data_IF_449550105186
#
_entry.id   IF_449550105186
#
_cell.length_a   1.000
_cell.length_b   1.000
_cell.length_c   1.000
_cell.angle_alpha   90.00
_cell.angle_beta   90.00
_cell.angle_gamma   90.00
#
_symmetry.space_group_name_H-M   'P 1'
#
loop_
_entity.id
_entity.type
_entity.pdbx_description
1 polymer ?
#
# COMPACT_ATOMS: atom_id res chain seq x y z
N UNK A 1 -42.71 -18.96 46.97
CA UNK A 1 -41.99 -17.62 45.79
C UNK A 1 -42.89 -18.00 44.62
N UNK A 2 -43.93 -17.32 44.01
CA UNK A 2 -45.36 -17.60 43.09
C UNK A 2 -44.03 -17.33 41.78
N UNK A 3 -45.03 -18.96 41.26
CA UNK A 3 -44.11 -19.34 39.92
C UNK A 3 -44.21 -18.38 38.54
N UNK A 4 -45.14 -17.54 38.70
CA UNK A 4 -44.87 -16.43 37.96
C UNK A 4 -43.90 -15.65 37.61
N UNK A 5 -43.83 -15.03 39.21
CA UNK A 5 -42.76 -14.50 39.65
C UNK A 5 -41.24 -14.41 38.89
N UNK A 6 -41.11 -16.21 39.13
CA UNK A 6 -39.72 -16.76 38.44
C UNK A 6 -39.76 -16.37 37.28
N UNK A 7 -40.45 -16.64 35.90
CA UNK A 7 -40.70 -16.56 34.90
C UNK A 7 -40.63 -15.18 33.85
N UNK A 8 -40.76 -14.36 34.69
CA UNK A 8 -40.86 -12.54 34.63
C UNK A 8 -39.71 -12.58 34.71
N UNK A 9 -38.50 -12.67 35.93
CA UNK A 9 -37.57 -12.42 36.33
C UNK A 9 -36.51 -12.90 35.50
N UNK A 10 -36.80 -14.12 35.20
CA UNK A 10 -36.21 -15.06 33.59
C UNK A 10 -35.99 -14.57 32.50
N UNK A 11 -37.50 -14.08 32.12
CA UNK A 11 -38.08 -13.35 30.84
C UNK A 11 -36.78 -12.15 30.88
N UNK A 12 -37.23 -11.54 31.74
CA UNK A 12 -35.99 -9.85 32.29
C UNK A 12 -34.64 -10.06 31.98
N UNK A 13 -33.96 -11.16 32.60
CA UNK A 13 -32.35 -11.17 32.79
C UNK A 13 -32.25 -11.74 31.22
N UNK A 14 -32.75 -12.95 30.56
CA UNK A 14 -32.85 -13.10 29.02
C UNK A 14 -32.97 -11.55 28.15
N UNK A 15 -34.13 -10.93 28.61
CA UNK A 15 -33.70 -9.28 27.38
C UNK A 15 -32.36 -8.63 28.37
N UNK A 16 -32.36 -8.61 29.29
CA UNK A 16 -30.85 -7.78 29.63
C UNK A 16 -29.77 -8.68 29.70
N UNK A 17 -29.76 -9.54 28.99
CA UNK A 17 -28.56 -10.40 28.28
C UNK A 17 -28.58 -10.32 26.90
N UNK A 18 -29.61 -10.35 26.44
CA UNK A 18 -29.89 -9.62 24.27
C UNK A 18 -29.54 -8.31 24.60
N UNK A 19 -29.70 -7.46 25.82
CA UNK A 19 -29.17 -5.96 25.46
C UNK A 19 -28.61 -5.65 26.09
N UNK A 20 -27.17 -6.43 26.23
CA UNK A 20 -26.02 -5.76 25.65
C UNK A 20 -25.53 -4.45 24.53
N UNK A 21 -25.31 -3.46 24.68
CA UNK A 21 -25.66 -2.50 23.89
C UNK A 21 -24.65 -2.95 22.67
N UNK A 22 -24.87 -3.38 21.49
CA UNK A 22 -23.94 -3.37 20.58
C UNK A 22 -22.72 -2.15 20.78
N UNK A 23 -21.57 -2.76 21.55
CA UNK A 23 -20.54 -1.86 21.79
C UNK A 23 -19.78 -1.01 20.57
N UNK A 24 -20.67 0.10 20.09
CA UNK A 24 -20.32 0.62 19.21
C UNK A 24 -18.44 0.96 19.46
N UNK A 25 -18.05 1.17 17.80
CA UNK A 25 -16.10 1.30 17.85
C UNK A 25 -16.45 3.11 18.48
N UNK A 26 -15.55 2.60 19.80
CA UNK A 26 -15.30 4.27 19.87
C UNK A 26 -14.75 5.26 18.92
N UNK A 27 -15.45 6.59 19.25
CA UNK A 27 -14.46 7.53 18.28
C UNK A 27 -13.36 7.46 18.57
N UNK A 28 -13.07 8.42 17.38
CA UNK A 28 -11.38 8.70 17.91
C UNK A 28 -10.94 9.58 19.20
N UNK A 29 -11.80 10.53 19.66
CA UNK A 29 -11.55 11.00 20.63
C UNK A 29 -11.63 10.40 22.14
N UNK A 30 -12.40 8.95 21.59
CA UNK A 30 -12.40 8.09 23.10
C UNK A 30 -11.41 7.46 23.46
N UNK A 31 -10.64 7.00 21.50
CA UNK A 31 -9.34 6.35 21.94
C UNK A 31 -8.49 7.12 22.43
N UNK A 32 -8.34 8.14 21.99
CA UNK A 32 -7.29 9.03 22.44
C UNK A 32 -6.91 8.63 23.63
N UNK A 33 -8.39 8.83 24.45
CA UNK A 33 -8.43 8.91 26.11
C UNK A 33 -7.29 7.83 26.82
N UNK A 34 -7.59 6.48 26.39
CA UNK A 34 -6.80 5.54 26.56
C UNK A 34 -5.33 5.73 26.67
N UNK A 35 -4.77 6.07 25.25
CA UNK A 35 -3.10 6.28 25.32
C UNK A 35 -2.69 7.93 25.61
N UNK A 36 -3.67 8.46 26.41
CA UNK A 36 -3.18 9.86 26.96
C UNK A 36 -2.24 9.32 28.33
N UNK A 37 -2.40 8.36 29.30
CA UNK A 37 -1.33 7.40 30.62
C UNK A 37 0.17 7.40 30.18
N UNK A 38 0.14 7.10 28.90
CA UNK A 38 1.23 7.01 28.48
C UNK A 38 2.23 7.83 27.33
N UNK A 39 1.39 9.15 26.66
CA UNK A 39 1.58 10.02 26.34
C UNK A 39 2.61 11.09 27.19
N UNK A 40 1.86 11.42 28.10
CA UNK A 40 3.15 12.03 28.95
C UNK A 40 4.31 12.88 28.99
N UNK A 41 5.12 11.91 29.10
CA UNK A 41 6.56 12.59 28.24
C UNK A 41 6.98 13.02 26.64
N UNK A 42 5.75 12.84 25.73
CA UNK A 42 5.88 12.66 24.51
C UNK A 42 5.31 14.14 24.46
N UNK A 43 5.47 14.85 23.12
CA UNK A 43 5.55 16.40 22.68
C UNK A 43 4.15 16.55 22.12
N UNK A 44 3.76 15.43 20.88
CA UNK A 44 2.75 15.00 20.44
C UNK A 44 1.83 13.90 20.13
N UNK A 45 0.64 13.76 20.20
CA UNK A 45 -0.42 12.89 20.06
C UNK A 45 -1.28 12.73 18.58
N UNK A 46 -0.75 11.82 17.87
CA UNK A 46 -1.94 11.50 16.98
C UNK A 46 -2.58 10.29 16.59
N UNK A 47 -3.21 10.09 16.21
CA UNK A 47 -4.66 8.48 16.22
C UNK A 47 -4.90 8.53 14.93
N UNK A 48 -4.75 7.25 14.16
CA UNK A 48 -5.03 6.98 12.86
C UNK A 48 -6.40 5.83 13.38
N UNK A 49 -7.07 5.46 11.91
CA UNK A 49 -8.07 4.64 11.63
C UNK A 49 -9.88 5.48 12.72
N UNK A 50 -10.46 4.36 12.34
CA UNK A 50 -10.55 2.73 13.06
C UNK A 50 -10.37 1.89 11.45
N UNK A 51 -9.27 0.91 11.94
CA UNK A 51 -8.45 0.02 11.14
C UNK A 51 -9.42 -0.98 11.43
N UNK A 52 -10.11 -2.13 10.25
CA UNK A 52 -10.40 -3.12 10.62
C UNK A 52 -9.48 -5.02 10.60
N UNK A 53 -9.79 -5.21 11.65
CA UNK A 53 -8.97 -6.80 11.32
C UNK A 53 -9.98 -7.60 11.82
N UNK A 54 -10.16 -9.39 11.47
CA UNK A 54 -10.86 -9.98 11.93
C UNK A 54 -12.06 -9.41 12.75
N UNK A 55 -12.90 -8.81 11.94
CA UNK A 55 -14.44 -8.26 12.31
C UNK A 55 -13.95 -7.04 13.81
N UNK A 56 -13.36 -7.22 13.89
CA UNK A 56 -12.56 -5.99 15.02
C UNK A 56 -11.76 -4.71 14.59
N UNK A 57 -12.58 -3.66 15.43
CA UNK A 57 -11.90 -2.26 15.20
C UNK A 57 -10.61 -1.79 16.15
N UNK A 58 -9.53 -1.40 15.47
CA UNK A 58 -8.33 -0.69 15.53
C UNK A 58 -8.26 0.84 15.76
N UNK A 59 -7.57 1.27 16.53
CA UNK A 59 -6.65 3.10 16.23
C UNK A 59 -5.21 2.51 16.45
N UNK A 60 -4.93 3.24 15.63
CA UNK A 60 -3.31 3.37 15.61
C UNK A 60 -2.74 4.46 16.30
N UNK A 61 -1.88 4.68 17.07
CA UNK A 61 -1.48 5.84 17.69
C UNK A 61 -0.18 5.91 17.77
N UNK A 62 0.49 7.76 17.24
CA UNK A 62 1.31 7.95 17.20
C UNK A 62 1.97 9.25 18.24
N UNK A 63 3.34 9.00 18.61
CA UNK A 63 3.50 9.58 19.35
C UNK A 63 4.81 10.16 18.89
N UNK A 64 5.28 11.25 19.18
CA UNK A 64 6.38 12.18 18.53
C UNK A 64 6.95 12.84 19.67
N UNK A 65 8.60 13.21 19.92
CA UNK A 65 9.10 14.26 20.31
C UNK A 65 9.94 15.26 19.64
N UNK A 66 9.98 16.19 19.88
CA UNK A 66 10.34 17.38 19.05
C UNK A 66 10.79 16.52 17.56
N UNK A 67 9.03 16.24 16.83
CA UNK A 67 9.36 15.81 15.74
C UNK A 67 9.62 14.50 15.08
N UNK A 68 10.05 14.02 16.46
CA UNK A 68 11.17 12.51 16.01
C UNK A 68 9.63 11.53 16.82
N UNK A 69 9.73 10.34 15.84
CA UNK A 69 8.74 9.02 16.69
C UNK A 69 9.34 8.63 17.76
N UNK A 70 8.61 8.91 18.64
CA UNK A 70 9.07 7.96 20.33
C UNK A 70 8.24 7.12 20.76
N UNK A 71 7.05 6.76 20.54
CA UNK A 71 6.52 5.73 20.50
C UNK A 71 4.93 5.75 19.58
N UNK A 72 4.56 4.36 19.80
CA UNK A 72 3.63 4.14 18.95
C UNK A 72 2.98 3.13 20.16
N UNK A 73 1.39 2.81 20.13
CA UNK A 73 0.37 2.15 20.41
C UNK A 73 -0.84 1.21 19.76
N UNK A 74 -1.07 0.32 20.24
CA UNK A 74 -2.19 0.28 19.46
C UNK A 74 -3.72 -0.13 20.20
N UNK A 75 -4.80 0.31 20.04
CA UNK A 75 -5.52 0.72 21.06
C UNK A 75 -6.83 -0.36 20.25
N UNK A 76 -7.56 -1.40 21.19
CA UNK A 76 -9.21 -2.26 20.68
C UNK A 76 -9.81 -0.98 20.49
N UNK A 77 -10.79 -0.94 19.38
CA UNK A 77 -11.79 0.40 19.11
C UNK A 77 -12.98 0.14 19.66
N UNK A 78 -13.15 -1.00 20.02
CA UNK A 78 -14.39 -1.61 20.87
C UNK A 78 -14.27 -1.43 23.30
N UNK A 79 -13.29 -2.21 23.03
CA UNK A 79 -13.14 -1.68 24.51
C UNK A 79 -11.58 -0.65 24.75
N UNK A 80 -10.96 -0.09 24.17
CA UNK A 80 -10.13 1.35 24.20
C UNK A 80 -8.88 0.42 25.52
N UNK A 81 -9.01 -0.76 25.19
CA UNK A 81 -7.74 -1.50 25.72
C UNK A 81 -6.74 -1.63 24.64
N UNK A 82 -4.93 -1.48 24.89
CA UNK A 82 -3.87 -1.21 24.71
C UNK A 82 -3.91 -2.42 24.21
N UNK A 83 -3.61 -3.11 23.37
CA UNK A 83 -3.17 -4.07 22.74
C UNK A 83 -1.66 -4.36 22.78
N UNK A 84 -1.57 -5.53 23.68
CA UNK A 84 -0.12 -6.17 24.10
C UNK A 84 0.15 -6.93 22.84
N UNK A 85 -0.53 -7.83 22.43
CA UNK A 85 -0.14 -8.82 21.17
C UNK A 85 0.61 -8.65 20.10
N UNK A 86 1.70 -8.31 19.81
CA UNK A 86 2.65 -8.06 18.69
C UNK A 86 1.87 -8.44 16.81
N UNK A 87 1.21 -9.66 17.08
CA UNK A 87 0.81 -9.78 16.02
C UNK A 87 -0.28 -8.76 15.54
N UNK A 88 -0.94 -9.08 16.25
CA UNK A 88 -2.59 -7.90 16.28
C UNK A 88 -1.39 -6.17 15.58
N UNK A 89 -0.71 -5.69 16.72
CA UNK A 89 0.13 -4.81 16.45
C UNK A 89 0.61 -4.52 14.77
N UNK A 90 1.66 -5.34 15.02
CA UNK A 90 1.90 -5.42 13.35
C UNK A 90 0.85 -5.11 12.57
N UNK A 91 -0.05 -6.21 11.95
CA UNK A 91 -1.08 -6.01 11.72
C UNK A 91 -1.57 -4.65 11.11
N UNK A 92 -1.60 -3.94 12.74
CA UNK A 92 -2.30 -2.50 12.13
C UNK A 92 -1.45 -1.40 11.95
N UNK A 93 -0.31 -1.81 12.17
CA UNK A 93 1.24 -0.93 12.15
C UNK A 93 1.34 -1.19 10.30
N UNK A 94 1.18 -2.15 9.95
CA UNK A 94 1.03 -2.10 8.13
C UNK A 94 -0.17 -1.86 7.57
N UNK A 95 -1.21 -1.94 8.25
CA UNK A 95 -2.66 -1.43 7.75
C UNK A 95 -2.58 0.06 7.90
N UNK A 96 -1.97 0.25 8.68
CA UNK A 96 -1.74 2.46 8.96
C UNK A 96 -0.52 2.72 7.99
N UNK A 97 0.39 1.94 7.59
CA UNK A 97 1.40 2.58 6.49
C UNK A 97 0.83 2.47 5.12
N UNK A 98 0.51 1.33 4.77
CA UNK A 98 -0.30 1.16 3.53
C UNK A 98 -1.27 2.27 3.51
N UNK A 99 -2.05 2.17 4.20
CA UNK A 99 -3.75 3.25 4.01
C UNK A 99 -3.29 4.59 4.52
N UNK A 100 -2.08 5.07 4.74
CA UNK A 100 -2.37 6.67 5.67
C UNK A 100 -2.30 7.15 4.15
N UNK A 101 -1.77 7.07 2.92
CA UNK A 101 -1.44 7.84 1.61
C UNK A 101 -2.78 7.24 0.81
N UNK A 102 -3.63 6.46 0.92
CA UNK A 102 -4.51 6.52 0.15
C UNK A 102 -5.68 7.55 0.29
N UNK A 103 -5.47 8.30 -0.36
CA UNK A 103 -6.54 9.65 -0.30
C UNK A 103 -7.03 10.06 -1.60
N UNK A 104 -8.17 11.07 -2.09
CA UNK A 104 -8.59 11.35 -3.38
C UNK A 104 -8.02 11.88 -4.07
N UNK A 105 -6.51 12.35 -3.83
CA UNK A 105 -5.71 13.33 -4.50
C UNK A 105 -4.69 12.07 -5.38
N UNK A 106 -4.48 11.11 -4.75
CA UNK A 106 -3.93 9.67 -4.75
C UNK A 106 -4.39 9.23 -6.10
N UNK A 107 -5.43 8.79 -5.51
CA UNK A 107 -6.84 8.31 -6.35
C UNK A 107 -6.91 8.81 -7.83
N UNK A 108 -6.76 10.30 -7.85
CA UNK A 108 -6.56 10.46 -9.51
C UNK A 108 -5.33 10.64 -10.15
N UNK A 109 -4.28 10.49 -9.65
CA UNK A 109 -2.99 10.18 -10.01
C UNK A 109 -2.92 8.77 -10.52
N UNK A 110 -3.58 7.92 -9.95
CA UNK A 110 -3.53 6.45 -10.30
C UNK A 110 -4.50 6.39 -11.59
N UNK A 111 -5.77 7.04 -11.66
CA UNK A 111 -6.38 7.48 -13.08
C UNK A 111 -5.53 7.99 -13.82
N UNK A 112 -4.87 8.42 -13.33
CA UNK A 112 -4.01 9.80 -14.86
C UNK A 112 -2.78 8.47 -15.14
N UNK A 113 -2.08 7.81 -14.43
CA UNK A 113 -1.25 6.64 -14.50
C UNK A 113 -2.15 5.67 -15.88
N UNK A 114 -3.51 5.17 -15.61
CA UNK A 114 -4.07 4.21 -16.40
C UNK A 114 -4.30 4.73 -17.59
N UNK A 115 -4.70 6.23 -17.46
CA UNK A 115 -4.83 6.57 -19.10
C UNK A 115 -3.47 6.82 -19.28
N UNK A 116 -2.03 7.13 -18.87
CA UNK A 116 -1.15 7.03 -19.78
C UNK A 116 -0.71 5.13 -19.98
N UNK A 117 -0.72 4.63 -19.39
CA UNK A 117 -0.67 3.16 -19.87
C UNK A 117 -1.50 2.67 -21.05
N UNK A 118 -3.04 2.98 -21.00
CA UNK A 118 -3.94 2.78 -22.05
C UNK A 118 -3.54 4.01 -23.35
N UNK A 119 -3.06 4.90 -23.32
CA UNK A 119 -2.52 5.57 -24.61
C UNK A 119 -1.29 5.14 -25.16
N UNK A 120 -0.32 4.39 -24.22
CA UNK A 120 1.52 4.08 -24.25
C UNK A 120 0.77 2.95 -25.43
N UNK A 121 -0.05 2.12 -24.78
CA UNK A 121 -0.58 0.82 -25.34
C UNK A 121 -1.11 1.08 -27.03
N UNK A 122 -2.25 1.82 -27.19
CA UNK A 122 -2.28 2.62 -28.32
C UNK A 122 -1.44 3.01 -29.47
N UNK A 123 -0.53 4.32 -29.05
CA UNK A 123 0.93 4.75 -29.55
C UNK A 123 1.34 3.40 -30.29
N UNK A 124 1.89 2.16 -29.17
CA UNK A 124 2.58 0.22 -29.36
C UNK A 124 1.76 0.38 -30.97
N UNK A 125 0.26 0.02 -30.79
CA UNK A 125 -0.21 -0.75 -31.54
C UNK A 125 -0.60 0.00 -32.91
N UNK A 126 -0.31 1.16 -33.00
CA UNK A 126 -0.25 2.31 -34.11
C UNK A 126 1.23 2.00 -34.73
N UNK A 127 2.44 2.12 -34.20
CA UNK A 127 3.18 1.73 -34.61
C UNK A 127 3.37 0.78 -35.62
N UNK A 128 2.62 -0.45 -34.62
CA UNK A 128 2.95 -1.82 -35.42
C UNK A 128 1.89 -2.11 -36.44
N UNK A 129 0.89 -0.95 -36.24
CA UNK A 129 0.25 -1.02 -37.68
C UNK A 129 0.81 -0.38 -39.01
N UNK A 130 1.71 1.10 -39.18
CA UNK A 130 2.44 1.50 -39.78
C UNK A 130 3.35 0.21 -40.33
N UNK A 131 4.51 -0.43 -39.51
CA UNK A 131 5.68 -1.09 -40.22
C UNK A 131 4.71 -2.40 -40.98
N UNK A 132 3.59 -2.90 -39.98
CA UNK A 132 2.25 -3.65 -41.29
C UNK A 132 2.33 -3.65 -42.61
N UNK A 133 1.63 -1.76 -43.05
CA UNK A 133 1.90 -1.43 -44.09
C UNK A 133 2.68 -1.12 -44.82
N UNK A 134 3.79 -1.48 -44.10
CA UNK A 134 5.10 -0.96 -44.93
C UNK A 134 5.95 -2.40 -45.35
N UNK A 135 5.29 -3.48 -44.88
CA UNK A 135 6.18 -4.74 -45.29
C UNK A 135 5.78 -5.01 -46.72
N UNK A 136 4.85 -4.99 -47.27
CA UNK A 136 5.04 -5.15 -48.59
C UNK A 136 5.72 -4.32 -49.56
N UNK A 137 6.20 -3.26 -49.35
CA UNK A 137 7.12 -2.75 -49.75
C UNK A 137 8.47 -2.80 -50.04
N UNK A 138 8.57 -3.88 -49.42
CA UNK A 138 10.47 -4.43 -48.65
C UNK A 138 10.68 -5.56 -49.45
N UNK A 139 12.21 -5.89 -49.54
CA UNK A 139 12.58 -7.19 -50.04
C UNK A 139 12.16 -8.18 -49.43
N UNK A 140 12.07 -9.98 -49.73
CA UNK A 140 11.83 -10.94 -48.56
C UNK A 140 12.56 -10.87 -47.51
N UNK A 141 14.00 -10.10 -47.16
CA UNK A 141 15.11 -10.58 -46.58
C UNK A 141 14.49 -9.36 -44.83
N UNK A 142 14.50 -8.20 -45.70
CA UNK A 142 13.95 -7.15 -44.57
C UNK A 142 11.87 -7.12 -44.21
N UNK A 143 11.25 -7.73 -45.31
CA UNK A 143 9.87 -8.07 -44.77
C UNK A 143 9.57 -9.01 -43.38
N UNK A 144 11.02 -10.26 -43.33
CA UNK A 144 10.88 -10.85 -42.14
C UNK A 144 11.22 -9.91 -40.51
N UNK A 145 12.58 -9.29 -40.78
CA UNK A 145 12.87 -8.25 -39.89
C UNK A 145 11.59 -7.42 -39.61
N UNK A 146 11.17 -6.69 -40.18
CA UNK A 146 9.90 -5.80 -40.11
C UNK A 146 8.91 -6.59 -39.43
N UNK A 147 8.52 -7.82 -39.74
CA UNK A 147 7.45 -8.57 -38.98
C UNK A 147 7.91 -8.87 -37.46
N UNK A 148 9.10 -8.85 -37.53
CA UNK A 148 9.21 -9.30 -36.13
C UNK A 148 9.46 -7.73 -35.05
N UNK A 149 9.89 -6.68 -36.00
CA UNK A 149 9.69 -4.94 -35.27
C UNK A 149 7.98 -5.04 -34.79
N UNK A 150 6.83 -5.51 -35.77
CA UNK A 150 5.75 -5.73 -35.74
C UNK A 150 5.21 -5.84 -34.46
N UNK A 151 6.11 -7.51 -34.40
CA UNK A 151 5.54 -8.25 -33.56
C UNK A 151 5.82 -7.63 -31.75
N UNK A 152 7.11 -6.74 -31.70
CA UNK A 152 7.36 -6.39 -30.72
C UNK A 152 6.87 -5.19 -30.04
N UNK A 153 6.37 -4.44 -30.92
CA UNK A 153 4.88 -3.18 -30.70
C UNK A 153 3.91 -3.80 -30.18
N UNK A 154 3.92 -4.88 -30.76
CA UNK A 154 2.10 -5.63 -30.29
C UNK A 154 2.38 -6.16 -28.64
N UNK A 155 4.03 -6.55 -28.89
CA UNK A 155 4.13 -7.47 -27.19
C UNK A 155 4.11 -6.51 -26.60
N UNK A 156 4.59 -5.14 -26.62
CA UNK A 156 5.03 -4.06 -25.60
C UNK A 156 3.60 -3.68 -25.43
N UNK A 157 2.77 -3.44 -26.58
CA UNK A 157 1.62 -2.46 -26.21
C UNK A 157 0.34 -3.79 -25.35
N UNK A 158 0.28 -5.07 -25.11
CA UNK A 158 -0.05 -6.05 -24.53
C UNK A 158 0.40 -5.64 -23.22
N UNK A 159 1.77 -5.75 -22.55
CA UNK A 159 2.27 -5.57 -21.61
C UNK A 159 1.50 -4.08 -20.40
N UNK A 160 1.35 -2.99 -21.52
CA UNK A 160 0.85 -1.98 -20.98
C UNK A 160 -0.86 -2.07 -20.74
N UNK A 161 -1.51 -2.92 -21.87
CA UNK A 161 -2.50 -3.42 -21.57
C UNK A 161 -2.79 -3.85 -19.94
N UNK A 162 -2.01 -4.62 -19.65
CA UNK A 162 -1.63 -5.48 -18.21
C UNK A 162 -1.81 -4.78 -17.11
N UNK A 163 -0.93 -3.71 -17.28
CA UNK A 163 -0.57 -2.37 -16.28
C UNK A 163 -1.94 -1.75 -16.45
N UNK A 164 -2.37 -0.97 -17.54
CA UNK A 164 -3.71 -0.39 -16.68
C UNK A 164 -5.17 -1.55 -16.52
N UNK A 165 -4.58 -2.57 -17.02
CA UNK A 165 -6.00 -3.72 -16.56
C UNK A 165 -5.40 -3.66 -14.58
N UNK A 166 -4.25 -3.84 -14.55
CA UNK A 166 -4.00 -3.75 -12.89
C UNK A 166 -4.43 -2.54 -11.97
N UNK A 167 -3.84 -0.97 -13.10
CA UNK A 167 -4.43 -0.06 -12.10
C UNK A 167 -5.95 0.53 -11.99
N UNK A 168 -6.88 -0.47 -12.91
CA UNK A 168 -8.43 -0.90 -12.17
C UNK A 168 -8.45 -1.72 -11.04
N UNK A 169 -7.81 -2.77 -10.71
CA UNK A 169 -7.95 -3.35 -9.61
C UNK A 169 -7.28 -2.09 -8.57
N UNK A 170 -6.76 -1.72 -8.43
CA UNK A 170 -5.99 -0.35 -7.78
C UNK A 170 -6.64 0.22 -7.60
N UNK A 171 -7.12 1.26 -8.22
CA UNK A 171 -8.09 1.90 -8.40
C UNK A 171 -9.43 1.74 -7.30
N UNK A 172 -10.05 0.48 -7.84
CA UNK A 172 -11.48 -0.07 -6.79
C UNK A 172 -11.15 -0.37 -5.78
N UNK A 173 -9.85 -0.72 -4.67
CA UNK A 173 -9.30 -0.93 -4.02
C UNK A 173 -9.39 0.36 -3.28
N UNK A 174 -8.51 1.28 -3.85
CA UNK A 174 -8.58 2.88 -3.02
C UNK A 174 -10.15 3.17 -2.69
N UNK A 175 -10.64 2.84 -4.16
CA UNK A 175 -12.05 3.70 -3.76
C UNK A 175 -12.70 2.89 -2.55
N UNK A 176 -13.04 1.76 -2.64
CA UNK A 176 -13.36 1.22 -1.67
C UNK A 176 -12.96 1.66 -0.45
N UNK A 177 -11.69 1.42 -0.27
CA UNK A 177 -10.65 2.14 1.39
C UNK A 177 -11.38 3.39 1.66
N UNK A 178 -11.50 4.48 0.45
CA UNK A 178 -11.77 5.64 0.90
C UNK A 178 -13.56 5.82 1.47
N UNK A 179 -14.00 4.85 0.54
CA UNK A 179 -15.45 4.64 1.18
C UNK A 179 -15.54 4.17 2.77
N UNK A 180 -14.57 3.75 3.08
CA UNK A 180 -14.60 3.69 5.22
C UNK A 180 -14.28 2.45 5.15
N UNK A 181 -14.29 1.34 4.73
CA UNK A 181 -13.46 0.32 4.40
C UNK A 181 -11.84 0.29 4.87
N UNK A 182 -11.28 0.84 5.64
CA UNK A 182 -9.82 0.68 5.58
C UNK A 182 -9.73 -0.48 6.68
N UNK A 183 -9.23 -1.75 6.16
CA UNK A 183 -8.66 -3.00 6.52
C UNK A 183 -7.75 -3.56 6.38
N UNK A 184 -7.12 -4.26 6.86
CA UNK A 184 -5.88 -5.32 6.82
C UNK A 184 -5.79 -6.00 5.85
N UNK A 185 -7.14 -6.66 5.64
CA UNK A 185 -7.13 -7.20 4.05
C UNK A 185 -7.34 -6.59 3.00
N UNK A 186 -7.71 -4.76 2.76
CA UNK A 186 -7.09 -4.03 1.70
C UNK A 186 -6.09 -3.62 1.57
N UNK A 187 -5.37 -3.61 2.90
CA UNK A 187 -3.74 -3.28 2.80
C UNK A 187 -2.87 -4.73 2.04
N UNK A 188 -3.75 -5.60 2.57
CA UNK A 188 -2.23 -6.95 1.67
C UNK A 188 -3.11 -7.27 0.45
N UNK A 189 -4.26 -6.85 -0.09
CA UNK A 189 -4.48 -6.44 -1.17
C UNK A 189 -3.94 -5.36 -2.41
N UNK A 190 -3.96 -4.41 -1.42
CA UNK A 190 -2.76 -3.49 -2.09
C UNK A 190 -1.15 -3.69 -2.50
N UNK A 191 -0.59 -4.39 -1.24
CA UNK A 191 0.56 -4.64 -1.62
C UNK A 191 0.68 -5.99 -2.35
N UNK A 192 -0.51 -7.07 -2.74
CA UNK A 192 -0.44 -7.86 -3.49
C UNK A 192 -0.09 -7.27 -5.08
N UNK A 193 -1.29 -6.50 -5.19
CA UNK A 193 -1.23 -5.45 -6.24
C UNK A 193 -0.06 -4.56 -6.50
N UNK A 194 0.71 -4.15 -5.28
CA UNK A 194 2.08 -3.83 -5.74
C UNK A 194 3.46 -4.75 -6.33
N UNK A 195 3.11 -5.77 -5.55
CA UNK A 195 4.08 -6.76 -6.63
C UNK A 195 3.87 -7.24 -7.27
N UNK A 196 2.35 -7.65 -8.04
CA UNK A 196 2.07 -7.73 -9.26
C UNK A 196 2.16 -6.30 -10.31
N UNK A 197 2.21 -5.11 -9.86
CA UNK A 197 2.81 -3.75 -10.90
C UNK A 197 4.43 -4.40 -10.89
N UNK A 198 5.22 -4.34 -10.20
CA UNK A 198 6.80 -4.59 -10.30
C UNK A 198 7.12 -5.44 -11.26
N UNK A 199 6.32 -6.83 -11.00
CA UNK A 199 6.44 -7.88 -12.42
C UNK A 199 6.25 -7.69 -13.80
N UNK A 200 4.92 -6.10 -13.69
CA UNK A 200 4.46 -6.26 -15.09
C UNK A 200 5.94 -5.01 -15.08
N UNK A 201 5.96 -4.02 -14.44
CA UNK A 201 7.29 -3.34 -15.02
C UNK A 201 8.65 -3.99 -15.66
N UNK A 202 8.88 -5.04 -14.37
CA UNK A 202 9.53 -6.03 -15.10
C UNK A 202 10.24 -6.49 -16.51
N UNK A 203 8.54 -6.85 -16.74
CA UNK A 203 8.00 -7.32 -18.12
C UNK A 203 8.03 -6.49 -19.23
N UNK A 204 7.66 -5.13 -19.09
CA UNK A 204 7.71 -4.11 -19.79
C UNK A 204 9.42 -3.80 -20.19
N UNK A 205 10.28 -3.36 -18.95
CA UNK A 205 11.48 -3.53 -19.52
C UNK A 205 11.83 -4.34 -20.17
N UNK A 206 11.62 -5.61 -20.40
CA UNK A 206 12.30 -6.54 -21.40
C UNK A 206 11.61 -6.19 -22.52
N UNK A 207 10.43 -5.95 -22.85
CA UNK A 207 9.54 -5.79 -24.06
C UNK A 207 10.33 -4.96 -24.59
N UNK A 208 10.67 -3.30 -23.90
CA UNK A 208 11.37 -1.91 -24.53
C UNK A 208 12.48 -2.51 -25.18
N UNK A 209 13.48 -3.61 -24.34
CA UNK A 209 15.03 -3.69 -24.41
C UNK A 209 14.63 -4.01 -25.84
N UNK A 210 13.69 -5.44 -26.33
CA UNK A 210 13.43 -5.97 -27.47
C UNK A 210 13.26 -5.17 -28.75
N UNK A 211 12.55 -4.21 -28.15
CA UNK A 211 11.31 -3.10 -29.18
C UNK A 211 12.67 -2.58 -29.78
N UNK A 212 13.36 -1.80 -29.06
CA UNK A 212 14.77 -1.09 -29.16
C UNK A 212 15.54 -1.90 -29.71
N UNK A 213 15.61 -2.67 -29.93
CA UNK A 213 16.59 -3.49 -30.53
C UNK A 213 16.20 -3.63 -31.79
N UNK A 214 14.95 -4.45 -32.19
CA UNK A 214 13.86 -4.00 -32.79
C UNK A 214 14.21 -2.75 -34.13
N UNK A 215 13.82 -2.00 -33.52
CA UNK A 215 13.73 -0.36 -33.94
C UNK A 215 14.88 -0.24 -34.74
N UNK A 216 15.99 -0.47 -34.12
CA UNK A 216 17.53 0.12 -34.58
C UNK A 216 17.73 -1.06 -35.79
N UNK A 217 17.14 -1.88 -35.49
CA UNK A 217 17.20 -3.34 -37.44
C UNK A 217 16.27 -1.84 -38.09
N UNK A 218 15.40 -1.67 -37.79
CA UNK A 218 14.42 -0.66 -38.85
C UNK A 218 15.56 0.20 -39.67
N UNK A 219 16.40 0.99 -38.12
CA UNK A 219 16.93 2.10 -38.72
C UNK A 219 18.07 1.58 -39.74
N UNK A 220 18.62 0.36 -39.29
CA UNK A 220 19.68 -0.52 -40.37
C UNK A 220 19.17 -0.59 -41.69
N UNK A 221 18.27 -1.21 -41.39
CA UNK A 221 17.85 -1.35 -43.03
C UNK A 221 17.53 -0.39 -44.04
N UNK A 222 17.38 1.30 -43.63
CA UNK A 222 16.80 2.68 -43.53
C UNK A 222 18.17 3.15 -44.45
N UNK A 223 19.25 3.24 -43.02
CA UNK A 223 20.60 3.41 -43.79
C UNK A 223 20.81 2.64 -45.10
N UNK A 224 21.07 1.58 -44.89
CA UNK A 224 21.33 0.66 -46.27
C UNK A 224 20.52 1.01 -47.57
N UNK A 225 18.98 1.74 -47.30
CA UNK A 225 18.56 1.75 -48.44
C UNK A 225 18.14 3.60 -48.68
N UNK A 226 18.77 3.91 -48.52
CA UNK A 226 19.10 5.56 -47.68
C UNK A 226 18.57 6.77 -49.43
N UNK A 227 19.48 5.48 -50.34
CA UNK A 227 19.41 6.45 -51.92
C UNK A 227 17.74 6.47 -52.34
N UNK A 228 16.78 4.98 -51.94
CA UNK A 228 15.78 5.07 -52.60
C UNK A 228 14.47 5.82 -51.75
N UNK A 229 14.86 6.09 -50.07
CA UNK A 229 14.10 6.91 -49.20
C UNK A 229 13.92 8.65 -49.17
N UNK A 230 14.79 9.19 -50.40
CA UNK A 230 15.29 10.45 -50.05
C UNK A 230 15.38 11.33 -48.80
N UNK A 231 16.23 10.48 -48.27
CA UNK A 231 17.15 10.88 -47.04
C UNK A 231 18.36 10.65 -46.88
N UNK A 232 19.31 11.10 -46.21
CA UNK A 232 20.51 10.71 -46.39
C UNK A 232 20.97 9.75 -45.47
N UNK A 233 21.92 8.62 -45.39
CA UNK A 233 22.13 8.15 -44.12
C UNK A 233 22.67 8.99 -42.77
N UNK A 234 23.24 10.00 -42.65
CA UNK A 234 23.31 10.98 -41.77
C UNK A 234 21.98 10.89 -41.15
N UNK A 235 20.91 11.33 -41.68
CA UNK A 235 19.79 12.08 -41.20
C UNK A 235 19.14 10.58 -40.56
N UNK A 236 19.00 9.58 -41.33
CA UNK A 236 18.67 8.19 -40.74
C UNK A 236 18.98 8.23 -39.67
N UNK A 237 20.56 8.00 -39.29
CA UNK A 237 21.34 8.06 -37.83
C UNK A 237 21.21 9.29 -37.09
N UNK A 238 20.48 10.18 -37.25
CA UNK A 238 20.51 10.66 -36.47
C UNK A 238 18.95 11.15 -35.78
N UNK A 239 17.83 10.31 -36.58
CA UNK A 239 16.75 9.87 -36.62
C UNK A 239 16.69 8.37 -35.22
N UNK A 240 17.59 7.63 -35.64
CA UNK A 240 17.98 6.59 -34.64
C UNK A 240 19.02 7.10 -33.10
N UNK A 241 19.51 7.59 -33.03
CA UNK A 241 19.99 8.71 -31.86
C UNK A 241 18.47 9.18 -31.57
N UNK A 242 17.81 9.84 -32.22
CA UNK A 242 16.73 10.57 -31.20
C UNK A 242 15.88 9.56 -30.77
N UNK A 243 15.84 8.82 -31.54
CA UNK A 243 14.24 7.66 -31.30
C UNK A 243 14.71 7.07 -30.01
N UNK A 244 16.29 6.42 -30.10
CA UNK A 244 16.76 6.03 -28.69
C UNK A 244 17.06 6.68 -27.72
N UNK A 245 17.24 8.02 -27.67
CA UNK A 245 17.20 8.56 -26.41
C UNK A 245 15.60 8.83 -25.97
N UNK A 246 14.59 9.11 -26.70
CA UNK A 246 13.19 8.93 -26.47
C UNK A 246 12.86 7.90 -25.49
N UNK A 247 13.21 6.90 -26.51
CA UNK A 247 13.06 5.28 -25.61
C UNK A 247 13.26 5.21 -24.65
N UNK A 248 14.78 5.45 -24.00
CA UNK A 248 15.35 5.20 -22.78
C UNK A 248 15.33 6.20 -21.65
N UNK A 249 14.55 7.47 -22.55
CA UNK A 249 13.71 8.52 -21.33
C UNK A 249 12.71 8.18 -20.69
N UNK A 250 11.70 7.15 -22.34
CA UNK A 250 10.30 6.75 -21.47
C UNK A 250 10.39 5.60 -20.37
N UNK A 251 11.37 4.73 -20.73
CA UNK A 251 11.88 3.65 -19.85
C UNK A 251 12.36 3.99 -18.40
N UNK A 252 13.16 5.17 -18.25
CA UNK A 252 13.64 5.55 -17.19
C UNK A 252 12.40 6.11 -16.24
N UNK A 253 11.34 6.81 -16.89
CA UNK A 253 10.68 7.41 -15.85
C UNK A 253 9.46 6.01 -15.42
N UNK A 254 9.15 5.80 -16.78
CA UNK A 254 8.05 4.62 -16.54
C UNK A 254 8.09 3.48 -15.46
N UNK A 255 9.12 2.76 -15.68
CA UNK A 255 9.73 1.53 -15.06
C UNK A 255 11.12 1.41 -14.09
N UNK A 256 12.45 2.43 -14.35
CA UNK A 256 13.16 2.27 -13.33
C UNK A 256 13.00 3.34 -12.24
N UNK A 257 12.63 4.36 -12.65
CA UNK A 257 12.33 4.84 -10.92
C UNK A 257 10.94 4.60 -10.78
N UNK A 258 9.65 3.94 -10.94
CA UNK A 258 9.06 3.27 -10.27
C UNK A 258 9.43 2.47 -9.64
N UNK A 259 10.32 1.20 -10.05
CA UNK A 259 10.91 -0.01 -9.66
C UNK A 259 11.83 0.85 -8.29
N UNK A 260 12.55 1.70 -8.25
CA UNK A 260 13.22 1.91 -7.17
C UNK A 260 11.91 2.47 -6.38
N UNK A 261 11.10 3.52 -6.39
CA UNK A 261 10.08 3.85 -5.51
C UNK A 261 9.32 2.43 -4.72
N UNK A 262 9.26 1.39 -5.27
CA UNK A 262 8.08 0.54 -4.60
C UNK A 262 9.57 -0.17 -3.59
N UNK A 263 11.02 -0.76 -4.29
CA UNK A 263 11.72 -1.10 -3.50
C UNK A 263 12.00 -0.29 -2.22
N UNK A 264 11.89 1.30 -1.88
CA UNK A 264 12.33 2.28 -1.01
C UNK A 264 11.01 2.03 -0.02
N UNK A 265 9.50 1.99 -0.90
CA UNK A 265 8.51 2.21 0.06
C UNK A 265 8.49 0.57 1.28
N UNK A 266 9.06 -0.25 0.47
CA UNK A 266 8.84 -1.90 0.53
C UNK A 266 9.64 -2.19 2.01
N UNK A 267 11.12 -1.41 1.99
CA UNK A 267 12.05 -1.75 2.64
C UNK A 267 11.25 -0.39 4.06
N UNK A 268 11.10 0.79 3.43
CA UNK A 268 10.97 1.76 4.93
C UNK A 268 9.53 0.95 5.56
N UNK A 269 8.23 0.82 5.02
CA UNK A 269 7.24 -0.04 5.36
C UNK A 269 7.64 -1.48 6.71
N UNK A 270 8.53 -2.29 5.86
CA UNK A 270 9.52 -3.44 6.65
C UNK A 270 9.38 -3.11 7.77
N UNK A 271 10.83 -1.87 7.69
CA UNK A 271 11.17 -1.51 8.93
C UNK A 271 10.42 -0.63 9.68
N UNK A 272 10.08 0.32 9.29
CA UNK A 272 9.06 1.09 10.25
C UNK A 272 7.89 0.52 10.91
N UNK A 273 6.96 -0.97 10.55
CA UNK A 273 6.46 -1.90 11.37
C UNK A 273 7.26 -2.48 12.41
N UNK A 274 8.39 -2.92 11.97
CA UNK A 274 9.72 -3.63 13.28
C UNK A 274 9.84 -2.42 14.52
N UNK A 275 9.92 -0.88 14.19
CA UNK A 275 10.05 0.56 14.72
C UNK A 275 9.35 0.37 15.65
N UNK A 276 7.96 0.59 15.37
CA UNK A 276 6.54 0.31 15.87
C UNK A 276 6.40 -0.24 16.89
N UNK A 277 6.91 -1.87 16.73
CA UNK A 277 6.81 -3.22 17.65
C UNK A 277 7.64 -2.55 19.23
N UNK A 278 8.76 -2.04 18.33
CA UNK A 278 9.95 -1.99 19.58
C UNK A 278 9.33 -0.60 20.31
N UNK A 279 8.88 0.69 19.56
CA UNK A 279 8.61 1.08 20.51
C UNK A 279 7.30 1.13 21.42
N UNK A 280 6.37 0.67 20.93
CA UNK A 280 5.30 -0.23 21.47
C UNK A 280 5.75 -0.95 23.19
N UNK A 281 6.35 -1.94 22.54
CA UNK A 281 7.47 -2.68 23.78
C UNK A 281 8.16 -1.77 24.55
N UNK A 282 8.58 -0.75 24.19
CA UNK A 282 9.37 0.21 24.96
C UNK A 282 8.45 0.90 26.11
N UNK A 283 7.07 1.47 25.41
CA UNK A 283 6.18 2.35 26.21
C UNK A 283 5.50 1.26 27.78
N UNK A 284 5.13 -0.07 26.87
CA UNK A 284 4.67 -0.73 27.44
C UNK A 284 5.18 -1.37 29.11
N UNK A 285 6.63 -1.89 28.66
CA UNK A 285 7.56 -2.10 29.53
C UNK A 285 7.71 -0.75 30.47
N UNK A 286 7.48 0.11 30.44
CA UNK A 286 7.85 1.54 31.09
C UNK A 286 6.89 1.91 32.07
N UNK A 287 5.52 1.23 31.30
CA UNK A 287 4.29 1.49 32.25
C UNK A 287 3.97 0.31 33.36
N UNK A 288 4.44 -0.71 33.33
CA UNK A 288 4.53 -2.08 34.37
C UNK A 288 5.70 -1.71 34.95
N UNK A 289 5.52 -0.48 35.98
CA UNK A 289 6.65 -0.40 36.82
C UNK A 289 6.06 -1.76 38.00
N UNK A 290 6.99 -2.31 38.52
CA UNK A 290 6.28 -3.68 39.48
C UNK A 290 5.84 -2.98 40.75
N UNK A 291 6.39 -1.86 41.10
CA UNK A 291 6.33 -1.29 42.28
C UNK A 291 4.98 -1.22 42.84
N UNK A 292 4.18 -0.51 42.07
CA UNK A 292 2.95 -0.29 42.81
C UNK A 292 1.66 -1.07 43.28
N UNK A 293 1.79 -2.12 42.83
CA UNK A 293 0.96 -3.42 43.25
C UNK A 293 2.15 -3.80 44.55
N UNK A 294 3.06 -4.38 44.49
CA UNK A 294 3.49 -4.35 45.66
C UNK A 294 3.21 -2.86 47.26
N UNK A 295 3.31 -2.37 46.57
CA UNK A 295 3.25 -1.04 47.40
C UNK A 295 1.74 -0.68 48.07
N UNK A 296 0.79 -1.19 47.17
CA UNK A 296 -0.49 -0.96 47.97
C UNK A 296 -0.88 -2.58 48.44
N UNK A 297 -0.05 -3.48 48.03
CA UNK A 297 -0.09 -4.52 48.48
C UNK A 297 0.16 -4.74 50.53
N UNK A 298 1.49 -3.92 50.45
CA UNK A 298 2.49 -3.49 51.62
C UNK A 298 1.64 -2.79 52.52
N UNK A 299 1.01 -1.44 51.80
CA UNK A 299 -0.34 -0.82 52.72
C UNK A 299 -1.26 -1.29 53.05
N UNK A 300 -2.07 -2.15 52.31
CA UNK A 300 -3.20 -3.09 52.94
C UNK A 300 -2.83 -3.81 53.92
N UNK A 301 -1.95 -4.13 53.67
CA UNK A 301 -1.12 -5.47 55.13
C UNK A 301 -0.68 -4.65 56.61
N UNK A 302 -0.18 -3.65 55.81
CA UNK A 302 0.18 -2.50 57.68
C UNK A 302 -1.24 -2.16 57.80
N UNK A 303 -2.08 -1.67 57.06
CA UNK A 303 -3.35 -1.42 57.90
C UNK A 303 -4.34 -2.30 58.32
N UNK A 304 -4.30 -3.39 58.05
CA UNK A 304 -4.42 -4.32 58.98
C UNK A 304 -3.73 -5.36 59.92
N UNK A 305 -2.80 -4.87 60.17
CA UNK A 305 -2.26 -5.33 61.24
C UNK A 305 -2.28 -4.27 62.29
N UNK A 306 -2.17 -3.05 61.81
CA UNK A 306 -2.58 -2.16 62.85
C UNK A 306 -3.70 -1.76 63.34
N UNK A 307 -4.70 -2.43 62.62
CA UNK A 307 -6.17 -2.29 62.54
C UNK A 307 -6.39 -3.59 64.07
N UNK A 308 -5.84 -5.01 63.72
CA UNK A 308 -5.68 -5.87 64.64
C UNK A 308 -5.17 -5.97 65.90
N UNK A 309 -3.88 -4.79 66.01
CA UNK A 309 -3.24 -4.56 67.35
C UNK A 309 -3.89 -3.38 68.04
N UNK A 310 -5.23 -2.79 67.18
CA UNK A 310 -6.17 -1.69 68.31
C UNK A 310 -7.29 -2.74 68.78
N UNK A 311 -7.86 -4.14 68.60
CA UNK A 311 -8.71 -4.36 69.69
C UNK A 311 -8.23 -5.37 70.37
#
# INVERSE_FOLDING_TARGET
MNKNMIKLTAVAVIFLLLATPAYGTLTRDEAVQSVLPYSRNHGSLSMAGPYTYQDNAYYYAEMTTNGTLSGVLIVNGETGDVITDESIARKISFTHLYLTNVTQMNLAGYKTMKETYTASAAVCRQKAEIFNQEIPLYNSADRQKLGTIVQSYQNTAVVFDDLATLFDKIIATQEDVISGNASYENAVILENQTDEFEKLLEKLDKAYDKTIEDTNTYYDILIDGASTYGLNASQISDYKIIGNSAFNQEREVLITMQLQLIEEDRVNTNTRVETDIVLMNNLLSKSEVPGFGILAAVCALIGIVLYGRRK
#
